data_IF_673345488450
#
_entry.id   IF_673345488450
#
_cell.length_a   1.000
_cell.length_b   1.000
_cell.length_c   1.000
_cell.angle_alpha   90.00
_cell.angle_beta   90.00
_cell.angle_gamma   90.00
#
_symmetry.space_group_name_H-M   'P 1'
#
loop_
_entity.id
_entity.type
_entity.pdbx_description
1 polymer ?
#
# COMPACT_ATOMS: atom_id res chain seq x y z
N UNK A 1 -4.53 22.82 16.98
CA UNK A 1 -4.21 22.49 16.98
C UNK A 1 -3.83 21.43 16.00
N UNK A 2 -3.43 21.15 15.93
CA UNK A 2 -2.94 20.44 15.79
C UNK A 2 -3.03 19.37 15.15
N UNK A 3 -4.17 19.44 15.31
CA UNK A 3 -4.29 18.80 13.93
C UNK A 3 -3.53 19.33 12.62
N UNK A 4 -3.72 19.95 13.25
CA UNK A 4 -3.33 20.18 11.97
C UNK A 4 -2.12 19.99 11.37
N UNK A 5 -1.78 19.91 12.29
CA UNK A 5 -0.49 19.69 11.89
C UNK A 5 -0.01 18.51 11.29
N UNK A 6 -0.69 17.96 11.58
CA UNK A 6 -0.67 16.94 10.81
C UNK A 6 -0.75 17.10 10.03
N UNK A 7 -1.02 17.21 9.43
CA UNK A 7 -2.01 17.79 7.90
C UNK A 7 -0.22 17.57 7.26
N UNK A 8 0.03 18.23 8.21
CA UNK A 8 1.45 18.14 7.45
C UNK A 8 1.84 17.43 7.23
N UNK A 9 1.64 16.88 8.40
CA UNK A 9 2.44 15.55 8.14
C UNK A 9 2.13 14.70 6.98
N UNK A 10 1.55 14.99 7.13
CA UNK A 10 1.19 14.32 5.74
C UNK A 10 1.88 14.57 4.77
N UNK A 11 1.59 15.32 4.88
CA UNK A 11 1.99 15.92 3.78
C UNK A 11 3.72 15.76 4.01
N UNK A 12 3.69 15.55 4.28
CA UNK A 12 4.54 15.08 3.76
C UNK A 12 4.72 14.29 3.47
N UNK A 13 4.70 14.27 3.20
CA UNK A 13 4.82 13.11 2.96
C UNK A 13 4.94 12.76 2.05
N UNK A 14 4.99 13.22 1.93
CA UNK A 14 4.85 12.63 0.80
C UNK A 14 5.28 12.66 0.15
N UNK A 15 5.25 12.83 0.43
CA UNK A 15 5.74 12.27 -0.95
C UNK A 15 6.19 12.01 -1.41
N UNK A 16 6.61 12.44 -0.93
CA UNK A 16 7.71 11.80 -1.21
C UNK A 16 7.54 10.52 -1.93
N UNK A 17 7.30 10.54 -1.95
CA UNK A 17 6.87 9.69 -2.91
C UNK A 17 7.93 9.98 -3.72
N UNK A 18 8.43 9.74 -3.87
CA UNK A 18 8.63 8.99 -5.14
C UNK A 18 8.41 9.62 -6.22
N UNK A 19 8.96 10.39 -7.15
CA UNK A 19 8.23 10.30 -8.08
C UNK A 19 8.09 9.27 -8.91
N UNK A 20 7.69 9.42 -9.60
CA UNK A 20 7.74 8.16 -10.57
C UNK A 20 8.71 8.61 -11.36
N UNK A 21 9.09 7.63 -11.88
CA UNK A 21 9.97 7.45 -12.99
C UNK A 21 9.39 7.71 -14.00
N UNK A 22 10.07 7.64 -14.89
CA UNK A 22 9.21 8.27 -16.40
C UNK A 22 8.57 7.30 -16.51
N UNK A 23 7.66 7.92 -17.11
CA UNK A 23 6.42 7.56 -17.63
C UNK A 23 6.33 6.23 -18.25
N UNK A 24 6.03 4.91 -17.82
CA UNK A 24 5.76 3.78 -19.03
C UNK A 24 4.90 4.08 -20.14
N UNK A 25 4.79 3.28 -21.18
CA UNK A 25 4.22 2.65 -22.04
C UNK A 25 2.92 2.18 -20.78
N UNK A 26 1.73 2.24 -22.44
CA UNK A 26 0.85 1.37 -21.51
C UNK A 26 1.04 -0.26 -21.37
N UNK A 27 2.53 -0.47 -21.99
CA UNK A 27 2.62 -1.93 -22.02
C UNK A 27 3.36 -2.58 -20.50
N UNK A 28 3.47 -1.32 -19.71
CA UNK A 28 4.62 -1.36 -18.76
C UNK A 28 3.94 -0.64 -17.47
N UNK A 29 2.39 -0.84 -17.66
CA UNK A 29 1.62 -0.19 -16.65
C UNK A 29 1.61 -1.31 -15.39
N UNK A 30 1.58 -0.32 -14.54
CA UNK A 30 1.36 -2.03 -13.11
C UNK A 30 -0.20 -2.85 -13.24
N UNK A 31 0.62 -3.50 -12.81
CA UNK A 31 -0.63 -4.90 -12.76
C UNK A 31 -2.07 -4.81 -12.19
N UNK A 32 -2.05 -3.71 -11.70
CA UNK A 32 -3.23 -2.98 -10.66
C UNK A 32 -3.86 -2.05 -11.78
N UNK A 33 -3.41 -1.64 -12.61
CA UNK A 33 -3.84 -0.23 -12.92
C UNK A 33 -5.43 -0.41 -13.48
N UNK A 34 -5.56 -1.42 -13.81
CA UNK A 34 -7.02 -1.55 -14.13
C UNK A 34 -8.18 -1.67 -13.21
N UNK A 35 -7.56 -2.08 -11.58
CA UNK A 35 -8.50 -2.03 -10.85
C UNK A 35 -7.93 -0.41 -9.45
N UNK A 36 -7.52 0.33 -10.02
CA UNK A 36 -6.50 1.57 -9.80
C UNK A 36 -8.10 2.48 -8.80
N UNK A 37 -9.00 2.61 -9.45
CA UNK A 37 -10.28 3.15 -8.27
C UNK A 37 -10.48 2.37 -6.95
N UNK A 38 -10.67 1.56 -7.05
CA UNK A 38 -10.72 0.32 -6.06
C UNK A 38 -9.70 0.24 -5.35
N UNK A 39 -8.57 0.53 -5.58
CA UNK A 39 -7.67 0.71 -4.65
C UNK A 39 -7.63 2.22 -4.00
N UNK A 40 -7.73 2.99 -4.67
CA UNK A 40 -7.87 4.29 -4.19
C UNK A 40 -9.01 4.33 -3.37
N UNK A 41 -9.89 4.08 -3.53
CA UNK A 41 -10.98 3.90 -2.37
C UNK A 41 -10.95 3.25 -1.12
N UNK A 42 -10.28 2.08 -1.61
CA UNK A 42 -9.99 1.41 -0.34
C UNK A 42 -9.17 2.19 0.96
N UNK A 43 -7.46 3.33 0.03
CA UNK A 43 -6.88 3.61 0.80
C UNK A 43 -7.11 4.67 1.68
N UNK A 44 -8.38 5.30 1.21
CA UNK A 44 -9.29 6.67 1.14
C UNK A 44 -9.60 6.25 2.87
N UNK A 45 -10.24 5.07 2.55
CA UNK A 45 -10.70 4.70 3.76
C UNK A 45 -9.52 4.05 5.25
N UNK A 46 -8.70 3.77 4.55
CA UNK A 46 -7.86 3.72 5.69
C UNK A 46 -7.23 4.43 6.05
N UNK A 47 -6.66 5.79 5.30
CA UNK A 47 -6.74 6.87 5.72
C UNK A 47 -7.35 7.89 6.44
N UNK A 48 -8.87 6.94 6.59
CA UNK A 48 -10.14 7.67 7.78
C UNK A 48 -9.57 7.13 8.80
N UNK A 49 -9.48 6.10 9.03
CA UNK A 49 -8.98 4.82 10.17
C UNK A 49 -7.72 5.97 10.75
N UNK A 50 -6.83 6.03 10.01
CA UNK A 50 -5.58 6.81 10.67
C UNK A 50 -5.98 8.00 11.24
N UNK A 51 -6.83 8.58 10.53
CA UNK A 51 -7.61 10.42 10.83
C UNK A 51 -8.31 9.76 12.51
N UNK A 52 -8.87 8.63 12.66
CA UNK A 52 -9.57 8.45 13.67
C UNK A 52 -8.24 7.93 14.92
N UNK A 53 -7.64 7.41 14.34
CA UNK A 53 -6.58 7.01 15.37
C UNK A 53 -6.27 8.40 15.81
N UNK A 54 -5.83 9.91 15.33
CA UNK A 54 -5.15 10.88 15.59
C UNK A 54 -6.46 11.11 16.63
N UNK A 55 -7.64 11.11 16.26
CA UNK A 55 -8.57 11.88 17.18
C UNK A 55 -8.68 11.50 18.68
N UNK A 56 -8.42 9.77 18.79
CA UNK A 56 -8.55 8.91 19.76
C UNK A 56 -7.09 9.40 20.25
N UNK A 57 -6.59 9.77 19.97
CA UNK A 57 -5.21 9.73 20.71
C UNK A 57 -5.45 11.86 21.49
N UNK A 58 -5.68 12.09 20.58
CA UNK A 58 -6.30 13.95 20.66
C UNK A 58 -7.17 13.68 22.36
N UNK A 59 -8.18 12.99 22.26
CA UNK A 59 -9.03 12.93 23.24
C UNK A 59 -8.68 12.14 24.19
N UNK A 60 -7.25 11.55 24.36
CA UNK A 60 -6.83 10.81 25.81
C UNK A 60 -7.80 9.46 25.68
N UNK A 61 -8.50 9.11 24.58
CA UNK A 61 -8.80 7.60 24.46
C UNK A 61 -8.04 6.58 24.75
N UNK A 62 -9.04 5.77 25.78
CA UNK A 62 -8.03 4.63 25.94
C UNK A 62 -7.49 4.08 25.71
N UNK A 63 -6.15 3.49 26.06
CA UNK A 63 -5.34 2.54 25.39
C UNK A 63 -5.58 1.17 24.65
N UNK A 64 -6.62 0.69 25.50
CA UNK A 64 -6.99 -0.65 24.70
C UNK A 64 -8.01 -0.02 23.42
N UNK A 65 -8.85 0.45 23.73
CA UNK A 65 -9.56 1.26 22.37
C UNK A 65 -8.69 1.77 21.71
N UNK A 66 -7.55 2.12 21.78
CA UNK A 66 -6.68 3.06 20.74
C UNK A 66 -5.80 1.62 19.71
N UNK A 67 -5.38 0.43 20.70
CA UNK A 67 -4.75 -0.47 20.40
C UNK A 67 -6.10 -1.61 19.15
N UNK A 68 -7.28 -1.46 19.86
CA UNK A 68 -8.30 -2.24 18.95
C UNK A 68 -8.25 -1.42 17.31
N UNK A 69 -8.13 -0.01 17.16
CA UNK A 69 -8.50 0.52 16.60
C UNK A 69 -7.10 0.24 15.16
N UNK A 70 -6.28 0.32 16.11
CA UNK A 70 -4.35 0.18 15.23
C UNK A 70 -4.78 -1.11 14.51
N UNK A 71 -5.00 -2.14 15.31
CA UNK A 71 -5.26 -3.71 14.53
C UNK A 71 -6.38 -3.44 13.34
N UNK A 72 -7.30 -2.77 13.68
CA UNK A 72 -8.61 -2.64 12.47
C UNK A 72 -7.57 -1.99 10.97
N UNK A 73 -7.12 -1.05 11.34
CA UNK A 73 -6.19 -0.40 10.70
C UNK A 73 -4.83 -1.59 10.11
N UNK A 74 -4.08 -1.77 10.88
CA UNK A 74 -3.15 -2.92 10.33
C UNK A 74 -3.95 -4.08 9.45
N UNK A 75 -5.11 -5.03 9.49
CA UNK A 75 -5.92 -5.70 8.65
C UNK A 75 -6.11 -4.79 7.47
N UNK A 76 -6.96 -3.96 7.40
CA UNK A 76 -7.34 -2.98 6.18
C UNK A 76 -5.89 -2.77 5.35
N UNK A 77 -4.65 -2.37 6.07
CA UNK A 77 -3.31 -2.55 5.11
C UNK A 77 -2.85 -3.69 4.09
N UNK A 78 -2.95 -4.60 5.65
CA UNK A 78 -2.74 -6.21 5.29
C UNK A 78 -3.62 -6.65 3.57
N UNK A 79 -4.78 -6.58 3.83
CA UNK A 79 -5.35 -6.74 2.92
C UNK A 79 -5.69 -6.13 1.70
N UNK A 80 -5.23 -5.21 1.81
CA UNK A 80 -4.89 -3.81 0.67
C UNK A 80 -3.19 -4.23 -0.02
N UNK A 81 -2.57 -4.98 0.82
CA UNK A 81 -0.84 -5.74 0.29
C UNK A 81 -1.56 -6.82 -0.50
N UNK A 82 -2.15 -7.10 0.31
CA UNK A 82 -2.61 -9.34 -0.35
C UNK A 82 -3.08 -8.61 -1.67
N UNK A 83 -4.00 -7.54 -2.04
CA UNK A 83 -5.14 -7.53 -2.94
C UNK A 83 -3.95 -7.24 -4.06
N UNK A 84 -2.85 -6.10 -4.24
CA UNK A 84 -2.00 -5.53 -5.16
C UNK A 84 -0.89 -6.49 -5.08
N UNK A 85 -0.37 -7.22 -4.54
CA UNK A 85 0.22 -8.63 -4.46
C UNK A 85 -0.14 -9.14 -5.88
N UNK A 86 -1.79 -9.68 -5.20
CA UNK A 86 -2.19 -10.77 -6.37
C UNK A 86 -2.25 -10.03 -7.70
N UNK A 87 -2.51 -9.53 -7.74
CA UNK A 87 -2.57 -8.17 -8.86
C UNK A 87 -1.37 -8.41 -9.73
N UNK A 88 -0.34 -8.16 -9.10
CA UNK A 88 1.22 -8.17 -9.25
C UNK A 88 1.48 -9.66 -9.55
N UNK A 89 1.39 -10.33 -9.30
CA UNK A 89 1.07 -12.17 -9.91
C UNK A 89 0.79 -12.15 -10.70
N UNK A 90 -0.48 -11.55 -11.05
CA UNK A 90 -1.49 -12.39 -11.83
C UNK A 90 -0.94 -11.91 -13.41
N UNK A 91 -0.62 -10.66 -12.97
CA UNK A 91 -0.26 -9.78 -14.56
C UNK A 91 1.68 -9.80 -14.56
N UNK A 92 1.82 -8.88 -13.35
CA UNK A 92 3.50 -8.72 -13.94
C UNK A 92 3.98 -9.94 -13.91
N UNK A 93 3.88 -10.76 -12.98
CA UNK A 93 5.16 -11.91 -12.70
C UNK A 93 4.57 -12.85 -13.80
N UNK A 94 3.21 -13.42 -14.45
CA UNK A 94 2.89 -14.40 -15.27
C UNK A 94 3.24 -13.75 -16.46
N UNK A 95 2.78 -12.52 -17.10
CA UNK A 95 3.69 -11.49 -18.01
C UNK A 95 5.05 -11.94 -18.38
N UNK A 96 5.98 -11.75 -17.16
CA UNK A 96 7.32 -11.98 -17.43
C UNK A 96 7.56 -13.86 -17.63
N UNK A 97 6.85 -14.48 -17.05
CA UNK A 97 7.21 -15.42 -16.64
C UNK A 97 6.92 -16.24 -18.50
N UNK A 98 5.83 -15.63 -19.13
CA UNK A 98 5.16 -16.33 -20.49
C UNK A 98 6.77 -16.14 -21.22
N UNK A 99 7.23 -14.57 -21.27
CA UNK A 99 8.15 -14.39 -21.85
C UNK A 99 9.53 -14.90 -21.76
N UNK A 100 9.84 -15.52 -20.74
CA UNK A 100 10.95 -16.42 -20.26
C UNK A 100 12.33 -15.37 -19.85
N UNK A 101 13.30 -16.39 -19.10
CA UNK A 101 14.16 -15.85 -19.47
C UNK A 101 14.99 -15.16 -18.48
N UNK A 102 16.20 -14.16 -18.64
CA UNK A 102 16.59 -13.32 -16.84
C UNK A 102 15.30 -12.86 -16.37
N UNK A 103 14.44 -11.50 -17.36
CA UNK A 103 13.37 -11.00 -16.54
C UNK A 103 12.64 -12.05 -16.10
N UNK A 104 11.81 -13.14 -16.29
CA UNK A 104 10.99 -13.62 -15.80
C UNK A 104 11.94 -14.35 -14.15
N UNK A 105 13.16 -14.24 -13.91
CA UNK A 105 13.90 -14.80 -12.75
C UNK A 105 13.95 -13.32 -11.89
N UNK A 106 14.13 -12.38 -12.48
CA UNK A 106 14.01 -11.32 -11.97
C UNK A 106 12.91 -10.74 -11.42
N UNK A 107 11.59 -11.24 -12.12
CA UNK A 107 10.39 -11.08 -11.22
C UNK A 107 9.89 -11.91 -10.43
N UNK A 108 10.14 -13.11 -10.14
CA UNK A 108 10.03 -14.07 -9.44
C UNK A 108 10.48 -13.83 -7.85
N UNK A 109 11.77 -13.47 -8.12
CA UNK A 109 13.03 -12.97 -7.17
C UNK A 109 12.38 -11.84 -6.18
N UNK A 110 11.86 -10.68 -7.26
CA UNK A 110 11.27 -9.65 -6.47
C UNK A 110 10.20 -10.12 -5.98
N UNK A 111 9.34 -10.75 -6.11
CA UNK A 111 7.89 -11.45 -5.20
C UNK A 111 8.46 -12.04 -4.22
N UNK A 112 8.92 -12.80 -4.36
CA UNK A 112 9.91 -13.44 -3.30
C UNK A 112 9.88 -12.67 -2.41
N UNK A 113 10.84 -11.97 -2.99
CA UNK A 113 11.58 -10.64 -1.89
C UNK A 113 10.36 -10.04 -0.86
N UNK A 114 9.27 -9.48 -1.79
CA UNK A 114 8.51 -8.50 -1.22
C UNK A 114 7.48 -9.08 -0.26
N UNK A 115 7.29 -10.34 -0.66
CA UNK A 115 5.67 -11.76 0.07
C UNK A 115 6.93 -11.73 1.28
N UNK A 116 8.32 -11.99 1.39
CA UNK A 116 8.98 -11.84 2.94
C UNK A 116 8.61 -11.11 3.41
N UNK A 117 8.33 -9.85 3.03
CA UNK A 117 9.13 -8.21 3.89
C UNK A 117 7.53 -7.98 4.47
N UNK A 118 6.36 -8.50 3.61
CA UNK A 118 4.99 -8.44 3.97
C UNK A 118 4.96 -9.17 5.17
N UNK A 119 5.62 -10.94 5.15
CA UNK A 119 5.08 -12.30 6.24
C UNK A 119 5.50 -11.64 7.22
N UNK A 120 7.20 -10.72 7.15
CA UNK A 120 7.74 -10.07 8.52
C UNK A 120 7.40 -8.94 9.01
N UNK A 121 6.66 -8.34 8.77
CA UNK A 121 5.93 -7.09 8.84
C UNK A 121 4.37 -7.10 9.98
#
# INVERSE_FOLDING_TARGET
MAADQLAAAAADTPAAVAPAPSAPGLSALPGYHSNKDNHLKRLRRIEGQIRGLQRQVESDTYCIDVLTQVSAATRALESFALALLEEHLSHCVADALAHGGTEADEKVREASAAIARLVRS
#
